data_IF_022317681103
#
_entry.id   IF_022317681103
#
_cell.length_a   1.000
_cell.length_b   1.000
_cell.length_c   1.000
_cell.angle_alpha   90.00
_cell.angle_beta   90.00
_cell.angle_gamma   90.00
#
_symmetry.space_group_name_H-M   'P 1'
#
loop_
_entity.id
_entity.type
_entity.pdbx_description
1 polymer ?
#
# COMPACT_ATOMS: atom_id res chain seq x y z
N UNK A 1 7.42 14.12 -24.96
CA UNK A 1 8.46 13.83 -23.99
C UNK A 1 7.94 15.16 -22.80
N UNK A 2 8.50 16.52 -24.01
CA UNK A 2 8.40 17.54 -23.42
C UNK A 2 6.79 18.06 -22.87
N UNK A 3 5.54 17.47 -22.93
CA UNK A 3 4.25 17.54 -22.89
C UNK A 3 4.21 17.06 -21.70
N UNK A 4 4.91 15.68 -21.50
CA UNK A 4 4.80 15.00 -20.11
C UNK A 4 5.81 15.35 -18.71
N UNK A 5 6.58 16.09 -19.04
CA UNK A 5 7.76 16.53 -18.14
C UNK A 5 6.55 17.77 -17.81
N UNK A 6 5.94 18.75 -19.10
CA UNK A 6 4.78 19.73 -18.54
C UNK A 6 3.70 19.66 -17.99
N UNK A 7 3.60 18.31 -17.78
CA UNK A 7 2.29 18.23 -17.05
C UNK A 7 2.85 17.54 -15.96
N UNK A 8 3.73 16.96 -15.30
CA UNK A 8 4.03 16.37 -14.31
C UNK A 8 4.56 17.37 -13.53
N UNK A 9 5.49 18.70 -14.37
CA UNK A 9 5.91 20.13 -13.67
C UNK A 9 4.58 20.76 -13.18
N UNK A 10 3.52 21.05 -13.64
CA UNK A 10 2.74 21.94 -13.37
C UNK A 10 1.56 20.90 -12.35
N UNK A 11 1.54 19.78 -12.59
CA UNK A 11 0.71 18.67 -11.16
C UNK A 11 1.69 18.68 -9.74
N UNK A 12 2.57 18.36 -10.48
CA UNK A 12 3.91 18.28 -9.29
C UNK A 12 4.19 19.47 -8.58
N UNK A 13 3.82 20.21 -9.23
CA UNK A 13 4.17 21.93 -8.82
C UNK A 13 2.77 22.42 -7.72
N UNK A 14 1.72 22.49 -8.63
CA UNK A 14 0.88 22.77 -7.81
C UNK A 14 0.24 21.56 -6.99
N UNK A 15 0.07 20.65 -6.94
CA UNK A 15 0.34 19.66 -5.63
C UNK A 15 1.06 20.14 -4.64
N UNK A 16 2.45 20.19 -4.70
CA UNK A 16 3.20 20.67 -3.92
C UNK A 16 3.14 22.81 -3.37
N UNK A 17 2.33 23.32 -4.39
CA UNK A 17 2.25 24.68 -3.80
C UNK A 17 0.61 24.51 -3.21
N UNK A 18 -0.39 23.89 -3.36
CA UNK A 18 -1.40 23.86 -2.54
C UNK A 18 -1.36 22.99 -0.84
N UNK A 19 -0.07 21.85 -1.22
CA UNK A 19 0.18 21.55 0.19
C UNK A 19 0.89 21.99 0.80
N UNK A 20 1.41 22.96 0.63
CA UNK A 20 2.67 24.04 0.72
C UNK A 20 1.88 25.39 1.70
N UNK A 21 0.88 25.72 0.62
CA UNK A 21 0.70 27.22 0.70
C UNK A 21 -0.62 27.36 1.32
N UNK A 22 -1.69 27.05 1.34
CA UNK A 22 -2.99 26.55 1.70
C UNK A 22 -2.94 26.86 3.81
N UNK A 23 -2.57 27.83 4.50
CA UNK A 23 -2.74 27.88 5.72
C UNK A 23 -2.62 29.49 5.84
N UNK A 24 -4.04 30.04 6.66
CA UNK A 24 -4.12 31.12 7.39
C UNK A 24 -3.12 31.43 8.12
N UNK A 25 -2.67 32.38 7.81
CA UNK A 25 -1.82 32.91 9.28
C UNK A 25 -2.66 33.39 10.18
N UNK A 26 -2.41 33.22 11.19
CA UNK A 26 -3.35 32.87 12.64
C UNK A 26 -3.52 35.10 12.98
N UNK A 27 -4.52 35.01 12.84
CA UNK A 27 -5.31 36.69 13.64
C UNK A 27 -4.88 36.09 15.16
N UNK A 28 -3.81 36.47 15.78
CA UNK A 28 -4.51 36.44 16.89
C UNK A 28 -4.38 37.93 17.59
N UNK A 29 -5.63 38.46 18.18
CA UNK A 29 -5.51 39.46 18.93
C UNK A 29 -4.72 39.51 19.96
N UNK A 30 -3.73 40.23 20.32
CA UNK A 30 -2.89 40.02 21.61
C UNK A 30 -3.62 41.04 22.03
N UNK A 31 -4.54 40.94 23.31
CA UNK A 31 -4.46 41.61 24.58
C UNK A 31 -3.20 41.83 25.17
N UNK A 32 -2.72 42.97 25.16
CA UNK A 32 -1.33 43.59 25.82
C UNK A 32 -0.61 42.79 27.07
N UNK A 33 -0.15 41.90 26.93
CA UNK A 33 0.19 41.43 28.16
C UNK A 33 1.39 42.39 29.02
N UNK A 34 1.31 43.14 30.26
CA UNK A 34 1.89 44.06 30.71
C UNK A 34 3.22 43.44 31.55
N UNK A 35 4.14 42.00 30.73
CA UNK A 35 4.92 41.53 31.64
C UNK A 35 5.63 41.60 30.47
N UNK A 36 7.29 41.55 30.39
CA UNK A 36 8.25 41.62 29.67
C UNK A 36 8.64 40.14 29.68
N UNK A 37 8.29 39.17 30.66
CA UNK A 37 8.99 37.91 30.76
C UNK A 37 7.96 36.71 29.83
N UNK A 38 6.35 37.26 29.76
CA UNK A 38 5.23 36.73 28.65
C UNK A 38 5.85 36.38 27.61
N UNK A 39 6.19 38.29 27.18
CA UNK A 39 6.27 38.25 25.92
C UNK A 39 7.69 37.36 25.65
N UNK A 40 8.57 37.64 26.12
CA UNK A 40 9.80 36.48 25.48
C UNK A 40 9.23 35.07 25.74
N UNK A 41 8.45 34.46 26.95
CA UNK A 41 7.90 33.34 26.31
C UNK A 41 6.95 32.87 25.08
N UNK A 42 6.40 33.76 24.93
CA UNK A 42 5.41 33.69 23.65
C UNK A 42 6.59 33.73 22.06
N UNK A 43 7.19 34.27 22.63
CA UNK A 43 8.58 34.80 21.23
C UNK A 43 9.30 33.19 20.81
N UNK A 44 9.77 33.05 22.36
CA UNK A 44 10.60 31.85 22.06
C UNK A 44 9.76 30.37 21.77
N UNK A 45 8.50 30.14 22.22
CA UNK A 45 8.03 29.05 21.68
C UNK A 45 7.40 29.11 20.07
N UNK A 46 7.06 30.85 20.06
CA UNK A 46 6.75 30.89 18.58
C UNK A 46 8.33 30.37 17.50
N UNK A 47 9.37 30.78 17.73
CA UNK A 47 10.70 30.39 16.86
C UNK A 47 11.41 29.10 17.58
N UNK A 48 10.69 28.59 18.45
CA UNK A 48 11.07 27.04 18.28
C UNK A 48 10.00 26.45 18.14
N UNK A 49 8.88 26.60 17.28
CA UNK A 49 7.50 26.41 16.61
C UNK A 49 8.01 26.52 15.12
N UNK A 50 8.58 27.26 15.09
CA UNK A 50 9.26 28.00 13.80
C UNK A 50 10.39 26.74 12.80
N UNK A 51 10.80 26.83 14.03
CA UNK A 51 12.56 26.23 14.18
C UNK A 51 12.25 24.62 13.50
N UNK A 52 11.06 24.58 14.32
CA UNK A 52 10.73 22.52 13.84
C UNK A 52 10.17 22.57 12.82
N UNK A 53 9.27 23.57 12.44
CA UNK A 53 8.57 23.49 11.27
C UNK A 53 8.98 23.24 10.04
N UNK A 54 10.18 24.41 10.09
CA UNK A 54 11.47 24.39 8.95
C UNK A 54 12.32 22.75 8.81
N UNK A 55 12.90 22.62 9.92
CA UNK A 55 13.78 21.63 9.85
C UNK A 55 12.79 19.93 9.20
N UNK A 56 11.25 19.97 10.13
CA UNK A 56 10.50 19.34 9.05
C UNK A 56 10.33 19.10 7.79
N UNK A 57 10.33 20.22 7.59
CA UNK A 57 10.07 20.35 5.56
C UNK A 57 11.25 20.25 5.22
N UNK A 58 12.97 20.41 5.70
CA UNK A 58 14.19 19.98 5.47
C UNK A 58 14.16 18.50 5.17
N UNK A 59 13.77 17.86 6.41
CA UNK A 59 13.96 16.57 6.61
C UNK A 59 13.01 15.59 5.36
N UNK A 60 11.49 15.59 5.51
CA UNK A 60 10.86 15.83 4.28
C UNK A 60 11.32 15.49 3.36
N UNK A 61 11.93 17.10 2.54
CA UNK A 61 12.58 17.59 1.01
C UNK A 61 13.75 16.39 0.70
N UNK A 62 14.24 16.01 2.09
CA UNK A 62 15.74 15.35 1.63
C UNK A 62 15.47 13.92 1.61
N UNK A 63 14.68 13.23 2.20
CA UNK A 63 13.72 12.09 2.62
C UNK A 63 12.84 11.86 0.61
N UNK A 64 12.10 12.72 0.60
CA UNK A 64 11.52 12.60 -1.03
C UNK A 64 13.11 12.93 -2.23
N UNK A 65 13.81 13.36 -1.70
CA UNK A 65 15.39 13.25 -2.83
C UNK A 65 15.74 12.05 -2.95
N UNK A 66 15.94 11.43 -1.38
CA UNK A 66 16.42 10.48 -1.23
C UNK A 66 15.97 8.95 -2.11
N UNK A 67 13.93 8.86 -2.01
CA UNK A 67 13.38 7.96 -2.35
C UNK A 67 13.43 7.95 -3.86
N UNK A 68 13.09 9.29 -4.47
CA UNK A 68 13.77 9.59 -6.12
C UNK A 68 14.97 9.08 -6.11
N UNK A 69 15.76 9.09 -6.12
CA UNK A 69 17.30 8.30 -6.37
C UNK A 69 17.21 7.57 -6.38
N UNK A 70 16.80 6.53 -5.10
CA UNK A 70 16.82 4.89 -4.89
C UNK A 70 15.90 4.13 -5.66
N UNK A 71 15.17 4.92 -5.89
CA UNK A 71 14.03 4.50 -7.70
C UNK A 71 14.18 4.59 -8.89
N UNK A 72 14.67 5.69 -8.74
CA UNK A 72 15.42 6.36 -10.08
C UNK A 72 16.68 5.23 -10.56
N UNK A 73 17.47 4.74 -9.67
CA UNK A 73 18.57 3.66 -9.67
C UNK A 73 17.78 2.17 -10.11
N UNK A 74 16.74 1.74 -9.59
CA UNK A 74 16.41 0.39 -9.57
C UNK A 74 15.73 0.75 -10.79
N UNK A 75 14.95 1.70 -10.92
CA UNK A 75 14.54 1.51 -12.38
C UNK A 75 15.07 1.37 -13.96
N UNK A 76 16.82 1.72 -13.76
CA UNK A 76 17.63 1.55 -14.25
C UNK A 76 18.09 -0.43 -14.84
N UNK A 77 17.71 -0.62 -13.74
CA UNK A 77 17.90 -2.45 -13.73
C UNK A 77 16.79 -3.37 -14.71
N UNK A 78 17.30 -4.22 -15.22
CA UNK A 78 16.78 -4.92 -15.68
C UNK A 78 15.09 -5.36 -15.01
N UNK A 79 14.14 -5.98 -15.87
CA UNK A 79 12.67 -6.07 -15.22
C UNK A 79 12.35 -7.14 -15.77
N UNK A 80 11.14 -7.57 -14.90
CA UNK A 80 10.56 -9.31 -15.21
C UNK A 80 10.16 -9.51 -16.56
N UNK A 81 10.58 -10.48 -17.43
CA UNK A 81 10.70 -10.73 -18.37
C UNK A 81 11.71 -10.44 -19.32
N UNK A 82 12.61 -9.36 -19.27
CA UNK A 82 13.41 -8.85 -20.03
C UNK A 82 14.04 -9.49 -21.22
N UNK A 83 13.89 -9.38 -22.54
CA UNK A 83 14.34 -10.21 -23.47
C UNK A 83 13.85 -11.77 -23.33
N UNK A 84 12.75 -12.51 -23.17
CA UNK A 84 12.15 -13.01 -22.97
C UNK A 84 10.92 -13.10 -24.09
N UNK A 85 10.91 -13.42 -25.36
CA UNK A 85 10.26 -12.93 -26.24
C UNK A 85 8.47 -14.49 -25.99
N UNK A 86 9.18 -15.08 -25.56
CA UNK A 86 7.85 -16.23 -25.39
C UNK A 86 7.09 -15.49 -24.27
N UNK A 87 7.05 -15.11 -23.49
CA UNK A 87 5.90 -14.98 -22.65
C UNK A 87 5.82 -13.62 -22.12
N UNK A 88 7.46 -12.69 -22.02
CA UNK A 88 7.89 -11.99 -21.29
C UNK A 88 7.26 -11.98 -20.50
N UNK A 89 7.09 -10.94 -18.80
CA UNK A 89 6.78 -10.75 -18.14
C UNK A 89 5.88 -9.15 -17.29
N UNK A 90 5.88 -9.20 -15.90
CA UNK A 90 5.10 -8.24 -15.14
C UNK A 90 5.27 -6.52 -16.07
N UNK A 91 6.23 -6.76 -16.86
CA UNK A 91 6.16 -5.49 -17.71
C UNK A 91 5.14 -5.46 -18.96
N UNK A 92 5.30 -5.84 -19.22
CA UNK A 92 4.46 -6.52 -20.80
C UNK A 92 2.79 -6.71 -20.76
N UNK A 93 2.80 -7.43 -19.76
CA UNK A 93 1.51 -7.45 -18.64
C UNK A 93 1.01 -6.01 -18.38
N UNK A 94 1.59 -5.41 -17.62
CA UNK A 94 1.10 -4.03 -18.16
C UNK A 94 0.72 -2.61 -19.13
N UNK A 95 2.15 -3.43 -19.97
CA UNK A 95 1.64 -2.62 -21.34
C UNK A 95 0.46 -2.96 -22.66
N UNK A 96 0.26 -4.13 -22.13
CA UNK A 96 -0.70 -4.86 -22.88
C UNK A 96 -1.93 -4.61 -22.33
N UNK A 97 -2.07 -4.22 -21.21
CA UNK A 97 -2.86 -3.96 -20.09
C UNK A 97 -3.39 -2.26 -20.76
N UNK A 98 -2.64 -1.21 -20.86
CA UNK A 98 -2.72 -0.19 -21.48
C UNK A 98 -3.35 0.45 -22.73
N UNK A 99 -2.98 -0.85 -23.48
CA UNK A 99 -3.14 -1.40 -25.09
C UNK A 99 -4.35 -1.22 -24.94
N UNK A 100 -4.82 -3.25 -24.47
CA UNK A 100 -6.28 -3.36 -24.68
C UNK A 100 -7.70 -2.28 -23.97
N UNK A 101 -6.89 -1.54 -22.65
CA UNK A 101 -7.79 -0.62 -22.77
C UNK A 101 -8.10 0.67 -23.28
N UNK A 102 -7.50 1.07 -23.93
CA UNK A 102 -7.47 2.60 -24.99
C UNK A 102 -7.97 1.99 -26.38
N UNK A 103 -7.39 0.73 -27.05
CA UNK A 103 -8.12 0.27 -28.07
C UNK A 103 -9.83 -0.41 -28.39
N UNK A 104 -9.54 -1.21 -27.48
CA UNK A 104 -10.80 -1.83 -26.93
C UNK A 104 -12.25 -1.34 -25.94
N UNK A 105 -13.09 -1.71 -26.58
CA UNK A 105 -14.23 -0.86 -26.13
C UNK A 105 -14.34 -2.06 -24.39
N UNK A 106 -15.01 -1.52 -23.16
CA UNK A 106 -15.01 -1.59 -21.90
C UNK A 106 -15.61 -3.20 -21.65
N UNK A 107 -16.83 -3.47 -22.37
CA UNK A 107 -17.09 -4.85 -22.72
C UNK A 107 -16.53 -5.87 -23.25
N UNK A 108 -15.00 -5.34 -24.00
CA UNK A 108 -13.93 -6.55 -24.10
C UNK A 108 -12.55 -6.49 -23.20
N UNK A 109 -12.78 -5.29 -22.37
CA UNK A 109 -11.03 -5.36 -21.70
C UNK A 109 -10.75 -6.49 -20.63
N UNK A 110 -11.71 -7.56 -20.01
CA UNK A 110 -11.68 -8.40 -19.38
C UNK A 110 -11.74 -10.13 -20.34
N UNK A 111 -11.88 -9.63 -21.62
CA UNK A 111 -12.29 -10.95 -22.68
C UNK A 111 -11.36 -11.39 -23.99
N UNK A 112 -10.98 -10.03 -24.34
CA UNK A 112 -9.49 -10.07 -24.85
C UNK A 112 -8.17 -10.85 -24.42
N UNK A 113 -7.85 -11.52 -25.69
CA UNK A 113 -6.80 -12.62 -25.68
C UNK A 113 -6.09 -12.78 -24.17
N UNK A 114 -7.18 -13.71 -23.66
CA UNK A 114 -6.95 -13.87 -22.33
C UNK A 114 -5.47 -14.85 -21.67
N UNK A 115 -5.03 -15.56 -22.52
CA UNK A 115 -3.88 -16.10 -22.93
C UNK A 115 -2.56 -15.30 -23.43
N UNK A 116 -2.87 -14.62 -23.79
CA UNK A 116 -1.49 -13.21 -23.84
C UNK A 116 -1.66 -11.91 -22.54
N UNK A 117 -1.43 -12.27 -21.57
CA UNK A 117 -1.99 -11.24 -20.58
C UNK A 117 -2.95 -10.75 -20.33
N UNK A 118 -3.88 -11.17 -20.01
CA UNK A 118 -5.48 -11.00 -20.18
C UNK A 118 -5.37 -10.12 -18.43
N UNK A 119 -6.54 -9.38 -18.35
CA UNK A 119 -6.58 -8.08 -17.32
C UNK A 119 -7.09 -9.23 -16.41
N UNK A 120 -6.37 -9.43 -15.16
CA UNK A 120 -6.49 -10.01 -14.04
C UNK A 120 -7.37 -9.10 -12.94
N UNK A 121 -6.12 -7.98 -12.79
CA UNK A 121 -6.51 -6.78 -11.63
C UNK A 121 -7.80 -5.79 -12.16
N UNK A 122 -9.03 -5.94 -10.78
CA UNK A 122 -10.15 -5.35 -10.63
C UNK A 122 -10.27 -3.92 -11.42
N UNK A 123 -11.39 -3.12 -11.38
CA UNK A 123 -11.48 -1.92 -12.54
C UNK A 123 -10.72 -0.58 -12.55
N UNK A 124 -10.44 -0.91 -10.86
CA UNK A 124 -9.56 0.29 -10.62
C UNK A 124 -8.28 0.55 -11.60
N UNK A 125 -7.49 -0.49 -11.47
CA UNK A 125 -6.54 -0.91 -12.45
C UNK A 125 -6.70 -0.76 -13.74
N UNK A 126 -7.56 -0.95 -14.13
CA UNK A 126 -8.33 -1.05 -15.77
C UNK A 126 -8.29 0.82 -15.99
N UNK A 127 -9.04 1.22 -15.11
CA UNK A 127 -9.06 2.78 -15.67
C UNK A 127 -7.50 3.75 -15.66
N UNK A 128 -6.68 2.76 -14.43
CA UNK A 128 -5.17 3.58 -14.16
C UNK A 128 -4.28 3.16 -15.61
N UNK A 129 -4.32 1.77 -16.09
CA UNK A 129 -3.82 1.39 -17.35
C UNK A 129 -4.91 2.23 -18.24
N UNK A 130 -6.12 2.75 -18.40
CA UNK A 130 -6.82 3.44 -19.82
C UNK A 130 -6.11 4.71 -20.00
N UNK A 131 -5.85 5.94 -17.99
CA UNK A 131 -5.19 6.84 -18.15
C UNK A 131 -3.83 6.87 -18.55
N UNK A 132 -2.99 5.78 -18.35
CA UNK A 132 -1.40 5.91 -18.76
C UNK A 132 -1.38 5.41 -20.29
N UNK A 133 -2.41 4.65 -20.96
CA UNK A 133 -2.54 4.05 -22.73
C UNK A 133 -2.32 5.32 -23.41
N UNK A 134 -3.26 6.39 -23.26
CA UNK A 134 -3.41 7.49 -23.65
C UNK A 134 -1.85 8.18 -24.37
N UNK A 135 -1.05 7.60 -24.00
CA UNK A 135 0.39 8.00 -24.04
C UNK A 135 0.84 7.43 -25.38
N UNK A 136 0.76 6.25 -25.30
CA UNK A 136 2.25 5.12 -26.09
C UNK A 136 1.44 3.74 -25.93
N UNK A 137 0.50 3.31 -27.52
CA UNK A 137 -0.03 1.85 -27.44
C UNK A 137 -0.72 2.02 -28.42
N UNK A 138 -0.45 0.36 -28.97
CA UNK A 138 -0.98 0.45 -30.64
C UNK A 138 -1.58 -1.23 -30.81
N UNK A 139 -3.11 -1.36 -30.76
CA UNK A 139 -3.45 -2.66 -30.46
C UNK A 139 -2.50 -3.48 -31.58
N UNK A 140 -2.33 -4.98 -31.06
CA UNK A 140 -1.25 -5.90 -32.04
C UNK A 140 -0.01 -5.64 -32.38
N UNK A 141 0.37 -4.05 -32.75
CA UNK A 141 1.39 -3.76 -33.36
C UNK A 141 2.40 -3.47 -32.03
N UNK A 142 1.59 -3.19 -30.57
CA UNK A 142 2.65 -2.54 -29.76
C UNK A 142 3.50 -4.05 -28.73
N UNK A 143 3.06 -5.04 -28.94
CA UNK A 143 2.99 -6.77 -28.05
C UNK A 143 5.01 -6.86 -28.14
N UNK A 144 5.63 -6.75 -27.46
CA UNK A 144 6.97 -6.73 -26.67
C UNK A 144 7.36 -5.34 -27.06
N UNK A 145 6.83 -4.43 -27.00
CA UNK A 145 7.54 -3.23 -27.33
C UNK A 145 8.89 -2.96 -26.43
N UNK A 146 10.21 -3.04 -26.42
CA UNK A 146 11.21 -2.55 -25.78
C UNK A 146 12.51 -1.51 -26.29
N UNK A 147 11.30 -0.76 -27.25
CA UNK A 147 12.13 0.70 -27.58
C UNK A 147 12.32 1.95 -25.70
N UNK A 148 13.42 2.34 -25.91
CA UNK A 148 13.95 2.99 -25.13
C UNK A 148 12.74 3.93 -24.46
N UNK A 149 12.07 4.72 -25.50
CA UNK A 149 10.66 5.93 -25.03
C UNK A 149 9.91 5.39 -24.06
N UNK A 150 9.38 3.57 -24.44
CA UNK A 150 8.20 2.80 -23.82
C UNK A 150 9.11 2.87 -22.02
N UNK A 151 10.03 2.33 -22.58
CA UNK A 151 10.46 1.87 -21.25
C UNK A 151 10.94 2.89 -20.33
N UNK A 152 11.27 3.81 -20.81
CA UNK A 152 11.02 5.36 -19.71
C UNK A 152 10.09 5.78 -19.13
N UNK A 153 9.21 6.02 -20.02
CA UNK A 153 7.63 6.32 -20.17
C UNK A 153 7.16 5.56 -18.61
N UNK A 154 7.21 4.10 -18.98
CA UNK A 154 7.01 3.24 -18.23
C UNK A 154 7.25 3.34 -16.62
N UNK A 155 8.89 3.25 -16.78
CA UNK A 155 9.95 3.24 -15.61
C UNK A 155 9.23 4.55 -14.76
N UNK A 156 8.70 5.85 -15.77
CA UNK A 156 8.63 7.14 -14.78
C UNK A 156 7.50 7.29 -14.35
N UNK A 157 6.21 6.46 -14.74
CA UNK A 157 5.03 6.25 -14.58
C UNK A 157 4.66 5.83 -13.17
N UNK A 158 5.70 4.94 -12.91
CA UNK A 158 5.95 3.83 -11.81
C UNK A 158 6.34 5.19 -10.28
N UNK A 159 7.37 5.69 -10.89
CA UNK A 159 7.66 6.82 -10.11
C UNK A 159 7.05 7.69 -9.49
N UNK A 160 6.19 8.74 -10.59
CA UNK A 160 5.46 9.73 -10.23
C UNK A 160 4.49 9.21 -9.78
N UNK A 161 3.76 7.89 -9.55
CA UNK A 161 2.50 7.62 -9.19
C UNK A 161 2.96 7.19 -7.51
N UNK A 162 4.07 6.85 -7.03
CA UNK A 162 4.78 6.13 -5.80
C UNK A 162 4.94 7.63 -5.45
N UNK A 163 5.59 8.50 -5.28
CA UNK A 163 5.78 9.90 -5.14
C UNK A 163 4.14 10.49 -4.69
N UNK A 164 3.32 10.27 -5.84
CA UNK A 164 1.91 11.10 -5.50
C UNK A 164 1.03 10.30 -4.60
N UNK A 165 1.33 8.91 -4.39
CA UNK A 165 -0.02 8.09 -3.54
C UNK A 165 0.67 7.83 -2.61
N UNK A 166 1.75 7.27 -2.43
CA UNK A 166 2.57 6.24 -1.56
C UNK A 166 3.08 6.94 -0.72
N UNK A 167 4.17 7.69 -1.34
CA UNK A 167 4.97 8.11 -0.34
C UNK A 167 4.47 9.56 0.79
N UNK A 168 3.48 9.91 0.10
CA UNK A 168 2.67 11.21 0.96
C UNK A 168 1.76 10.40 1.86
N UNK A 169 1.51 9.28 1.56
CA UNK A 169 0.72 8.53 2.65
C UNK A 169 0.92 7.84 3.73
N UNK A 170 2.48 7.65 3.39
CA UNK A 170 3.57 7.06 4.55
C UNK A 170 4.04 7.93 5.34
N UNK A 171 4.43 9.27 4.63
CA UNK A 171 5.10 10.49 5.39
C UNK A 171 4.03 11.17 6.30
N UNK A 172 2.94 10.86 6.10
CA UNK A 172 1.48 11.86 7.00
C UNK A 172 1.28 10.30 8.18
N UNK A 173 1.42 9.46 7.76
CA UNK A 173 1.15 8.17 9.04
C UNK A 173 1.96 8.02 9.97
N UNK A 174 3.29 8.54 9.63
CA UNK A 174 4.86 8.09 9.96
C UNK A 174 4.64 9.85 11.14
N UNK A 175 4.70 11.24 10.85
CA UNK A 175 4.39 11.83 11.18
C UNK A 175 3.45 12.51 12.20
N UNK A 176 2.12 11.69 12.80
CA UNK A 176 1.32 11.29 13.35
C UNK A 176 1.18 10.61 14.93
N UNK A 177 2.54 9.65 14.68
CA UNK A 177 2.57 9.30 15.94
C UNK A 177 3.35 9.28 16.96
N UNK A 178 4.00 10.80 17.03
CA UNK A 178 4.71 11.46 17.92
C UNK A 178 3.70 12.41 18.63
N UNK A 179 3.60 11.88 19.55
CA UNK A 179 3.14 12.37 21.48
C UNK A 179 4.02 13.06 21.74
N UNK A 180 4.19 14.56 21.44
CA UNK A 180 4.56 15.93 21.52
C UNK A 180 6.78 15.64 21.93
N UNK A 181 7.19 14.33 22.65
CA UNK A 181 8.95 15.17 22.87
C UNK A 181 9.94 14.03 21.99
N UNK A 182 9.14 13.39 20.52
CA UNK A 182 10.76 12.69 20.08
C UNK A 182 10.69 13.57 18.84
N UNK A 183 11.95 14.31 18.33
CA UNK A 183 12.50 14.85 17.30
C UNK A 183 12.20 13.86 16.31
N UNK A 184 11.94 14.63 14.67
CA UNK A 184 11.40 13.69 13.67
C UNK A 184 12.87 13.30 13.29
N UNK A 185 13.04 12.30 13.30
CA UNK A 185 13.83 11.65 12.55
C UNK A 185 13.73 11.22 11.43
N UNK A 186 14.83 12.13 10.60
CA UNK A 186 15.04 11.79 9.29
C UNK A 186 15.48 10.50 8.70
N UNK A 187 15.96 9.83 9.80
CA UNK A 187 16.46 8.43 9.89
C UNK A 187 14.93 7.57 9.86
N UNK A 188 14.14 7.89 10.36
CA UNK A 188 13.02 7.30 11.00
C UNK A 188 12.03 7.38 10.03
N UNK A 189 11.81 8.55 9.22
CA UNK A 189 11.22 8.61 8.10
C UNK A 189 11.84 7.61 6.66
N UNK A 190 13.11 7.82 6.63
CA UNK A 190 13.94 6.81 5.78
C UNK A 190 13.92 5.44 5.36
N UNK A 191 13.84 5.04 6.87
CA UNK A 191 13.73 3.68 7.15
C UNK A 191 12.47 3.12 6.67
N UNK A 192 11.04 3.80 6.38
CA UNK A 192 10.21 3.13 6.21
C UNK A 192 10.13 3.57 4.78
N UNK A 193 10.42 4.36 4.06
CA UNK A 193 10.41 5.06 3.07
C UNK A 193 11.23 4.34 2.04
N UNK A 194 12.40 3.83 2.37
CA UNK A 194 13.39 3.09 1.75
C UNK A 194 12.82 1.72 1.71
N UNK A 195 12.31 0.95 2.49
CA UNK A 195 11.66 -0.13 2.89
C UNK A 195 12.31 -1.33 1.22
N UNK A 196 13.03 -1.80 0.63
CA UNK A 196 13.25 -2.28 -0.18
C UNK A 196 12.61 -3.12 -0.72
N UNK A 197 11.43 -3.88 -0.30
CA UNK A 197 10.81 -5.05 -1.07
C UNK A 197 9.91 -3.98 -1.42
N UNK A 198 9.46 -3.26 -1.29
CA UNK A 198 8.18 -2.59 -2.46
C UNK A 198 9.22 -2.03 -3.27
N UNK A 199 10.01 -1.35 -3.08
CA UNK A 199 10.93 -0.09 -4.31
C UNK A 199 11.39 -0.81 -5.24
N UNK A 200 11.99 -2.21 -4.59
CA UNK A 200 12.20 -3.45 -5.80
C UNK A 200 10.64 -4.12 -6.35
N UNK A 201 10.05 -4.29 -6.14
CA UNK A 201 9.00 -4.88 -6.80
C UNK A 201 8.15 -3.91 -7.98
N UNK A 202 8.02 -2.77 -7.31
CA UNK A 202 7.74 -1.61 -8.15
C UNK A 202 8.11 -1.10 -8.89
N UNK A 203 9.74 -1.25 -9.04
CA UNK A 203 10.85 0.37 -9.98
C UNK A 203 11.60 -0.72 -10.45
N UNK A 204 12.08 -2.05 -9.80
CA UNK A 204 12.58 -3.14 -10.82
C UNK A 204 11.77 -3.73 -11.16
N UNK A 205 11.32 -4.72 -10.64
CA UNK A 205 10.39 -6.28 -11.04
C UNK A 205 8.75 -5.36 -12.08
N UNK A 206 8.75 -4.17 -12.09
CA UNK A 206 7.54 -3.56 -12.47
C UNK A 206 6.11 -3.96 -12.09
N UNK A 207 5.98 -3.41 -10.92
CA UNK A 207 3.68 -3.05 -10.73
C UNK A 207 3.94 -1.73 -10.22
N UNK A 208 2.56 -2.15 -9.98
CA UNK A 208 1.71 -1.05 -9.32
C UNK A 208 1.07 -1.32 -7.74
N UNK A 209 2.21 -1.76 -7.29
CA UNK A 209 1.84 -1.94 -5.43
C UNK A 209 1.22 -0.83 -5.18
N UNK A 210 2.06 0.08 -4.96
CA UNK A 210 2.25 1.54 -4.43
C UNK A 210 1.03 1.75 -4.51
N UNK A 211 0.21 2.12 -5.63
CA UNK A 211 -1.29 2.18 -5.88
C UNK A 211 -2.16 2.13 -4.88
N UNK A 212 -2.21 1.01 -4.55
CA UNK A 212 -3.37 0.21 -3.99
C UNK A 212 -2.51 0.32 -2.12
N UNK A 213 -1.70 0.13 -2.48
CA UNK A 213 -0.83 0.24 -0.69
C UNK A 213 -1.23 1.89 -0.38
N UNK A 214 -0.63 2.94 -1.11
CA UNK A 214 -1.06 4.21 -0.78
C UNK A 214 -2.44 4.71 -0.50
N UNK A 215 -3.20 3.87 -1.46
CA UNK A 215 -5.04 4.21 -0.98
C UNK A 215 -5.39 3.41 0.72
N UNK A 216 -4.44 2.82 0.75
CA UNK A 216 -4.48 1.74 2.08
C UNK A 216 -4.21 2.52 3.35
N UNK A 217 -2.95 2.74 3.20
CA UNK A 217 -2.60 3.53 4.12
C UNK A 217 -3.02 5.11 4.10
N UNK A 218 -3.59 5.85 3.07
CA UNK A 218 -4.78 6.86 3.40
C UNK A 218 -5.87 6.51 3.93
N UNK A 219 -6.21 5.04 3.84
CA UNK A 219 -7.75 5.23 4.76
C UNK A 219 -7.31 4.45 6.31
N UNK A 220 -6.30 4.56 6.42
CA UNK A 220 -5.44 4.26 7.95
C UNK A 220 -5.35 5.26 8.30
N UNK A 221 -4.83 6.26 7.30
CA UNK A 221 -4.51 7.79 7.95
C UNK A 221 -6.01 8.66 8.41
N UNK A 222 -7.34 8.49 7.52
CA UNK A 222 -8.18 8.92 7.32
C UNK A 222 -8.76 8.38 9.18
N UNK A 223 -8.57 6.66 9.16
CA UNK A 223 -9.55 6.27 10.25
C UNK A 223 -8.52 6.86 11.82
N UNK A 224 -7.35 7.07 11.95
CA UNK A 224 -6.37 7.73 12.83
C UNK A 224 -7.09 9.39 13.19
N UNK A 225 -7.68 9.96 12.00
CA UNK A 225 -8.14 11.32 12.28
C UNK A 225 -9.57 11.21 12.78
N UNK A 226 -10.39 9.47 12.79
CA UNK A 226 -11.53 9.92 12.49
C UNK A 226 -12.54 10.05 11.90
N UNK A 227 -11.80 9.66 10.67
CA UNK A 227 -12.88 10.11 9.23
C UNK A 227 -13.27 9.51 8.41
N UNK A 228 -14.28 8.49 9.39
CA UNK A 228 -14.80 6.81 8.94
C UNK A 228 -14.71 6.79 7.53
N UNK A 229 -16.03 7.73 7.21
CA UNK A 229 -16.64 7.43 5.84
C UNK A 229 -15.12 7.42 4.96
N UNK A 230 -14.47 8.64 4.83
CA UNK A 230 -13.58 8.70 3.79
C UNK A 230 -12.24 7.58 4.01
N UNK A 231 -11.88 6.99 5.01
CA UNK A 231 -11.46 5.82 4.94
C UNK A 231 -11.93 4.82 4.52
N UNK A 232 -12.88 4.66 4.44
CA UNK A 232 -14.24 3.39 3.95
C UNK A 232 -14.30 3.61 2.32
N UNK A 233 -14.27 4.83 2.11
CA UNK A 233 -14.18 4.83 0.74
C UNK A 233 -13.04 4.83 -0.20
N UNK A 234 -11.28 5.39 0.70
CA UNK A 234 -10.17 5.36 0.34
C UNK A 234 -9.71 3.59 0.19
N UNK A 235 -10.86 2.77 1.40
CA UNK A 235 -10.38 1.29 1.61
C UNK A 235 -10.63 0.78 0.40
N UNK A 236 -12.02 1.06 -0.44
CA UNK A 236 -12.85 0.88 -1.82
C UNK A 236 -11.64 0.80 -2.61
N UNK A 237 -11.45 2.19 -3.43
CA UNK A 237 -10.29 2.25 -3.91
C UNK A 237 -8.76 1.40 -3.63
N UNK A 238 -8.51 1.28 -2.70
CA UNK A 238 -7.30 0.49 -2.79
C UNK A 238 -7.81 -1.32 -2.82
N UNK A 239 -8.85 -1.81 -2.49
CA UNK A 239 -9.33 -2.82 -3.05
C UNK A 239 -9.45 -2.84 -4.67
N UNK A 240 -10.37 -1.95 -5.34
CA UNK A 240 -10.19 -2.13 -6.49
C UNK A 240 -9.46 -1.88 -7.12
N UNK A 241 -8.07 -1.46 -6.65
CA UNK A 241 -7.17 -1.72 -7.86
C UNK A 241 -6.38 -2.74 -7.63
N UNK A 242 -5.74 -3.50 -6.34
CA UNK A 242 -5.74 -4.90 -6.08
C UNK A 242 -6.03 -5.78 -5.30
N UNK A 243 -7.02 -6.48 -5.67
CA UNK A 243 -7.74 -7.64 -4.61
C UNK A 243 -6.74 -8.22 -3.73
N UNK A 244 -5.71 -7.90 -3.56
CA UNK A 244 -4.76 -8.72 -2.38
C UNK A 244 -5.20 -7.93 -1.07
N UNK A 245 -5.39 -6.53 -1.36
CA UNK A 245 -5.51 -5.94 0.02
C UNK A 245 -7.24 -6.38 0.76
N UNK A 246 -7.64 -7.42 0.47
CA UNK A 246 -8.89 -8.38 1.14
C UNK A 246 -7.85 -9.21 2.36
N UNK A 247 -6.34 -9.21 2.70
CA UNK A 247 -5.64 -9.52 3.74
C UNK A 247 -6.34 -8.52 4.71
N UNK A 248 -6.62 -7.09 4.39
CA UNK A 248 -6.70 -6.28 5.46
C UNK A 248 -8.01 -5.89 5.60
N UNK A 249 -9.25 -6.31 5.16
CA UNK A 249 -10.39 -6.28 5.03
C UNK A 249 -11.16 -6.81 6.47
N UNK A 250 -10.64 -7.38 6.78
CA UNK A 250 -11.53 -8.31 8.16
C UNK A 250 -11.07 -7.19 9.42
N UNK A 251 -9.56 -6.45 9.71
CA UNK A 251 -8.83 -6.08 10.17
C UNK A 251 -9.87 -4.56 10.55
N UNK A 252 -10.22 -4.31 9.32
CA UNK A 252 -10.50 -2.65 8.84
C UNK A 252 -12.01 -2.59 9.22
N UNK A 253 -12.96 -4.08 9.21
CA UNK A 253 -14.23 -4.34 9.32
C UNK A 253 -14.78 -4.32 10.50
N UNK A 254 -14.00 -4.81 11.55
CA UNK A 254 -13.93 -4.98 12.53
C UNK A 254 -13.24 -3.41 13.58
N UNK A 255 -12.32 -2.95 12.94
CA UNK A 255 -12.45 -1.20 13.71
C UNK A 255 -13.28 -0.60 13.51
N UNK A 256 -14.19 -0.46 12.18
CA UNK A 256 -15.26 0.24 12.13
C UNK A 256 -16.49 -0.12 12.89
N UNK A 257 -16.63 -1.25 12.77
CA UNK A 257 -17.70 -1.91 13.83
C UNK A 257 -17.55 -1.37 15.21
N UNK A 258 -16.52 -1.88 15.88
CA UNK A 258 -16.00 -1.43 17.19
C UNK A 258 -16.17 -0.16 17.87
N UNK A 259 -16.16 1.40 16.34
CA UNK A 259 -15.76 2.42 16.82
C UNK A 259 -17.58 3.19 16.06
N UNK A 260 -18.67 1.93 15.59
CA UNK A 260 -19.44 2.40 15.62
C UNK A 260 -20.72 2.45 16.41
N UNK A 261 -20.08 1.17 17.17
CA UNK A 261 -21.23 0.77 18.77
C UNK A 261 -21.37 2.03 19.79
N UNK A 262 -22.48 2.94 19.73
CA UNK A 262 -22.22 3.45 20.69
C UNK A 262 -22.82 3.16 22.48
N UNK A 263 -21.57 3.58 23.34
CA UNK A 263 -21.42 3.51 24.01
C UNK A 263 -22.11 4.05 25.30
N UNK A 264 -24.01 4.36 25.52
CA UNK A 264 -24.54 5.61 25.99
C UNK A 264 -25.39 4.22 27.16
N UNK A 265 -26.05 4.91 28.14
CA UNK A 265 -26.70 4.42 29.30
C UNK A 265 -27.80 4.19 28.41
N UNK A 266 -28.79 4.35 27.42
CA UNK A 266 -30.33 3.97 27.23
C UNK A 266 -29.56 3.46 25.75
N UNK A 267 -30.26 1.68 25.84
CA UNK A 267 -29.94 0.55 25.23
C UNK A 267 -30.55 0.81 23.58
N UNK A 268 -31.88 1.39 23.88
CA UNK A 268 -32.40 1.47 22.14
C UNK A 268 -31.59 2.87 21.84
N UNK A 269 -31.33 4.01 22.14
CA UNK A 269 -30.44 5.25 21.87
C UNK A 269 -29.02 4.36 21.19
N UNK A 270 -28.35 3.52 22.27
CA UNK A 270 -27.39 2.74 21.86
C UNK A 270 -27.20 1.95 20.53
N UNK A 271 -28.04 1.33 20.30
CA UNK A 271 -28.87 0.40 19.32
C UNK A 271 -29.05 1.64 17.62
N UNK A 272 -29.63 2.24 18.05
CA UNK A 272 -30.51 3.06 16.72
C UNK A 272 -29.35 3.89 16.38
N UNK A 273 -28.22 4.63 17.40
CA UNK A 273 -27.23 5.34 17.25
C UNK A 273 -25.98 4.34 16.38
N UNK A 274 -25.92 3.03 17.02
CA UNK A 274 -25.33 2.33 16.07
C UNK A 274 -25.40 1.67 15.00
N UNK A 275 -26.62 1.47 14.52
CA UNK A 275 -27.46 0.75 13.27
C UNK A 275 -27.07 2.23 12.58
N UNK A 276 -27.31 3.27 12.90
CA UNK A 276 -27.24 4.60 11.57
C UNK A 276 -25.61 4.50 11.01
N UNK A 277 -24.77 4.38 12.17
CA UNK A 277 -23.53 4.56 12.16
C UNK A 277 -23.10 3.85 11.45
N UNK A 278 -23.38 2.22 11.00
CA UNK A 278 -22.97 1.31 10.91
C UNK A 278 -24.14 1.20 8.97
N UNK A 279 -25.06 1.75 9.05
CA UNK A 279 -25.66 2.09 7.96
C UNK A 279 -25.16 3.33 6.72
N UNK A 280 -24.44 4.77 7.29
CA UNK A 280 -23.62 5.24 6.72
C UNK A 280 -22.39 4.47 6.01
N UNK A 281 -21.44 3.98 7.13
CA UNK A 281 -20.71 3.40 6.70
C UNK A 281 -20.59 2.27 5.21
N UNK A 282 -21.85 1.64 5.48
CA UNK A 282 -22.04 0.81 4.33
C UNK A 282 -22.53 1.33 3.29
N UNK A 283 -23.34 2.46 3.39
CA UNK A 283 -23.66 3.37 2.31
C UNK A 283 -22.84 3.82 1.04
N UNK A 284 -21.75 4.53 1.86
CA UNK A 284 -20.40 5.16 1.75
C UNK A 284 -19.52 3.17 1.12
N UNK A 285 -19.68 2.58 1.30
CA UNK A 285 -18.98 1.27 1.30
C UNK A 285 -19.32 1.04 -0.49
N UNK A 286 -21.23 0.51 -0.84
CA UNK A 286 -21.82 0.44 -1.57
C UNK A 286 -21.53 1.40 -2.46
N UNK A 287 -21.92 3.03 -2.23
CA UNK A 287 -22.00 4.47 -3.30
C UNK A 287 -20.77 4.21 -4.04
N UNK A 288 -19.36 3.95 -3.86
CA UNK A 288 -18.14 3.97 -3.90
C UNK A 288 -18.01 2.76 -4.91
N UNK A 289 -18.27 1.72 -4.69
CA UNK A 289 -18.39 0.34 -5.35
C UNK A 289 -19.36 0.59 -6.52
N UNK A 290 -20.37 0.92 -6.38
CA UNK A 290 -21.39 1.25 -7.74
C UNK A 290 -21.18 2.33 -8.59
N UNK A 291 -20.39 3.27 -8.47
CA UNK A 291 -19.38 4.43 -8.86
C UNK A 291 -18.45 3.80 -9.58
N UNK A 292 -17.50 2.72 -9.14
CA UNK A 292 -16.55 2.03 -9.95
C UNK A 292 -16.89 0.83 -10.78
N UNK A 293 -17.85 0.39 -10.57
CA UNK A 293 -18.43 -0.50 -11.32
C UNK A 293 -19.54 -0.65 -12.44
N UNK A 294 -20.26 0.59 -11.77
CA UNK A 294 -21.07 0.85 -13.23
C UNK A 294 -20.69 0.82 -14.77
N UNK A 295 -19.77 1.31 -14.79
CA UNK A 295 -19.48 1.06 -16.50
C UNK A 295 -19.26 -0.72 -16.94
N UNK A 296 -19.02 -1.25 -16.05
CA UNK A 296 -19.13 -3.02 -16.32
C UNK A 296 -20.50 -3.69 -16.33
N UNK A 297 -21.29 -2.73 -15.58
CA UNK A 297 -22.28 -3.13 -15.17
C UNK A 297 -23.71 -3.11 -16.14
N UNK A 298 -23.83 -1.60 -16.87
CA UNK A 298 -24.45 -0.85 -17.52
C UNK A 298 -24.28 -1.58 -19.18
N UNK A 299 -23.57 -2.08 -19.52
CA UNK A 299 -23.77 -3.21 -20.82
C UNK A 299 -24.34 -4.00 -20.57
N UNK A 300 -23.63 -4.92 -19.77
CA UNK A 300 -24.59 -6.83 -19.53
C UNK A 300 -23.52 -6.85 -18.46
N UNK A 301 -24.10 -7.16 -17.66
CA UNK A 301 -24.11 -8.59 -16.13
C UNK A 301 -23.15 -9.26 -16.52
N UNK A 302 -22.89 -9.89 -17.69
CA UNK A 302 -21.90 -10.84 -17.73
C UNK A 302 -20.85 -10.29 -17.54
N UNK A 303 -20.35 -8.90 -18.21
CA UNK A 303 -19.36 -8.09 -17.85
C UNK A 303 -18.75 -8.12 -16.60
N UNK A 304 -19.30 -7.83 -15.66
CA UNK A 304 -18.79 -7.64 -14.39
C UNK A 304 -18.39 -9.01 -13.87
N UNK A 305 -19.50 -9.98 -14.17
CA UNK A 305 -19.19 -11.40 -13.83
C UNK A 305 -17.70 -12.13 -14.03
N UNK A 306 -17.34 -11.54 -15.80
CA UNK A 306 -16.06 -11.85 -16.14
C UNK A 306 -14.65 -11.47 -15.61
N UNK A 307 -15.21 -9.94 -15.07
CA UNK A 307 -14.29 -9.60 -14.33
C UNK A 307 -13.78 -10.52 -13.37
N UNK A 308 -14.82 -10.61 -12.34
CA UNK A 308 -15.10 -11.33 -10.88
C UNK A 308 -14.41 -12.58 -11.17
N UNK A 309 -14.80 -13.17 -12.06
CA UNK A 309 -13.88 -14.57 -12.41
C UNK A 309 -12.39 -14.27 -12.68
N UNK A 310 -11.86 -13.35 -13.31
CA UNK A 310 -10.41 -12.84 -13.75
C UNK A 310 -9.71 -12.70 -12.15
N UNK A 311 -10.20 -11.61 -11.35
CA UNK A 311 -9.78 -11.29 -9.97
C UNK A 311 -9.48 -12.44 -9.12
N UNK A 312 -10.33 -13.46 -9.11
CA UNK A 312 -10.69 -14.81 -7.90
C UNK A 312 -9.86 -16.15 -8.96
N UNK A 313 -9.12 -16.26 -9.34
CA UNK A 313 -8.93 -17.03 -10.26
C UNK A 313 -8.84 -18.55 -9.82
N UNK A 314 -9.47 -19.69 -9.54
CA UNK A 314 -9.90 -20.24 -8.37
C UNK A 314 -8.85 -21.50 -8.65
N UNK A 315 -8.81 -21.70 -10.10
CA UNK A 315 -8.37 -22.85 -11.14
C UNK A 315 -7.06 -22.66 -10.30
N UNK A 316 -5.89 -21.61 -10.22
CA UNK A 316 -4.28 -21.59 -10.53
C UNK A 316 -4.03 -22.58 -9.08
N UNK A 317 -4.60 -23.13 -8.04
CA UNK A 317 -3.65 -24.30 -7.50
C UNK A 317 -3.28 -23.18 -5.97
N UNK A 318 -2.82 -24.70 -5.21
CA UNK A 318 -2.75 -24.26 -3.43
C UNK A 318 -1.17 -23.23 -3.38
N UNK A 319 -0.24 -23.64 -4.18
CA UNK A 319 0.62 -22.12 -4.56
C UNK A 319 1.00 -22.52 -6.07
N UNK A 320 1.50 -21.22 -6.63
CA UNK A 320 1.79 -21.53 -8.18
C UNK A 320 4.13 -21.53 -7.91
N UNK A 321 5.06 -20.87 -6.67
CA UNK A 321 6.19 -20.77 -7.03
C UNK A 321 6.35 -21.25 -4.99
N UNK A 322 7.59 -21.21 -4.89
CA UNK A 322 8.28 -21.20 -3.49
C UNK A 322 8.04 -20.55 -2.61
N UNK A 323 6.76 -20.52 -2.25
CA UNK A 323 6.82 -19.37 -1.16
C UNK A 323 6.21 -19.37 0.10
N UNK A 324 7.27 -18.57 0.91
CA UNK A 324 7.20 -19.18 2.32
C UNK A 324 6.35 -19.13 3.20
N UNK A 325 5.28 -19.92 2.77
CA UNK A 325 4.43 -20.08 3.75
C UNK A 325 4.31 -21.49 3.95
N UNK A 326 2.64 -21.72 5.10
CA UNK A 326 2.37 -23.14 5.38
C UNK A 326 2.65 -24.00 4.47
N UNK A 327 1.59 -24.12 3.52
CA UNK A 327 1.63 -25.04 2.44
C UNK A 327 3.04 -25.41 1.86
N UNK A 328 3.29 -24.78 1.37
CA UNK A 328 5.10 -24.64 0.82
C UNK A 328 5.87 -25.31 1.31
N UNK A 329 6.09 -24.82 3.25
CA UNK A 329 6.90 -25.73 4.13
C UNK A 329 6.47 -26.80 4.24
N UNK A 330 5.47 -27.17 4.72
CA UNK A 330 4.68 -28.20 4.78
C UNK A 330 5.02 -29.54 3.52
N UNK A 331 4.83 -28.96 2.31
CA UNK A 331 4.48 -29.55 0.72
C UNK A 331 6.00 -30.70 1.20
N UNK A 332 7.07 -30.75 1.78
CA UNK A 332 7.91 -31.49 1.83
C UNK A 332 7.64 -32.71 2.46
N UNK A 333 6.82 -32.41 3.52
CA UNK A 333 6.13 -33.90 4.32
C UNK A 333 5.24 -34.75 3.69
N UNK A 334 4.07 -33.49 3.70
CA UNK A 334 2.76 -33.82 3.01
C UNK A 334 1.91 -33.05 1.56
N UNK A 335 1.75 -34.31 1.00
CA UNK A 335 2.23 -34.23 -1.09
C UNK A 335 0.48 -33.38 -0.73
N UNK A 336 0.06 -32.29 -0.20
CA UNK A 336 -1.04 -31.89 -0.02
C UNK A 336 -2.76 -32.19 -1.65
N UNK A 337 -1.40 -31.72 -2.33
CA UNK A 337 -2.56 -31.87 -3.74
C UNK A 337 -2.90 -33.24 -4.04
N UNK A 338 -1.98 -33.96 -3.73
CA UNK A 338 -2.44 -35.53 -3.79
C UNK A 338 -2.85 -36.03 -2.91
N UNK A 339 -3.21 -35.73 -1.72
CA UNK A 339 -3.90 -36.44 -0.79
C UNK A 339 -5.45 -35.57 -0.35
N UNK A 340 -5.53 -34.20 -0.58
CA UNK A 340 -6.63 -33.61 -0.72
C UNK A 340 -6.94 -32.96 -2.13
N UNK A 341 -8.49 -32.74 -2.51
CA UNK A 341 -9.31 -32.20 -3.44
C UNK A 341 -9.29 -30.87 -3.21
N UNK A 342 -8.84 -29.59 -4.32
CA UNK A 342 -8.87 -28.31 -4.64
C UNK A 342 -9.85 -27.53 -3.45
N UNK A 343 -10.96 -28.06 -3.75
CA UNK A 343 -12.15 -28.01 -2.58
C UNK A 343 -12.36 -28.42 -1.20
N UNK A 344 -11.59 -29.32 -0.96
CA UNK A 344 -11.04 -29.44 0.43
C UNK A 344 -9.88 -28.50 1.21
N UNK A 345 -8.88 -28.33 0.50
CA UNK A 345 -7.99 -27.28 0.20
C UNK A 345 -8.34 -25.83 0.14
N UNK A 346 -9.60 -25.40 -0.45
CA UNK A 346 -10.09 -24.08 -0.28
C UNK A 346 -10.99 -23.54 1.25
N UNK A 347 -11.38 -25.01 1.24
CA UNK A 347 -12.18 -24.99 2.41
C UNK A 347 -11.16 -24.87 4.24
N UNK A 348 -10.17 -25.67 4.19
CA UNK A 348 -9.13 -25.85 5.13
C UNK A 348 -8.42 -24.72 5.21
N UNK A 349 -8.25 -24.26 4.54
CA UNK A 349 -7.04 -22.90 3.83
C UNK A 349 -8.29 -21.49 4.47
N UNK A 350 -9.56 -21.57 4.16
CA UNK A 350 -10.72 -20.68 4.64
C UNK A 350 -10.30 -20.61 5.95
N UNK A 351 -10.49 -21.83 6.65
CA UNK A 351 -11.06 -22.09 7.95
C UNK A 351 -9.87 -21.72 9.21
N UNK A 352 -8.12 -21.85 8.54
CA UNK A 352 -6.93 -21.86 8.85
C UNK A 352 -7.22 -20.24 9.09
N UNK A 353 -7.29 -19.40 8.24
CA UNK A 353 -6.99 -17.75 7.93
C UNK A 353 -8.03 -17.45 9.16
N UNK A 354 -9.42 -17.76 9.29
CA UNK A 354 -10.71 -17.48 10.12
C UNK A 354 -10.29 -17.87 11.50
N UNK A 355 -9.59 -18.91 11.97
CA UNK A 355 -9.04 -19.22 12.92
C UNK A 355 -8.26 -18.30 13.69
N UNK A 356 -7.11 -18.45 12.87
CA UNK A 356 -6.06 -17.70 12.78
C UNK A 356 -5.67 -16.05 13.11
N UNK A 357 -6.55 -15.82 12.63
CA UNK A 357 -7.02 -14.05 12.43
C UNK A 357 -8.09 -13.86 13.96
N UNK A 358 -8.87 -14.79 14.69
CA UNK A 358 -9.75 -14.47 15.52
C UNK A 358 -9.47 -13.76 16.60
N UNK A 359 -7.87 -14.47 17.25
CA UNK A 359 -7.90 -13.74 18.48
C UNK A 359 -6.86 -12.21 18.63
N UNK A 360 -6.54 -11.78 17.19
CA UNK A 360 -6.12 -10.13 16.96
C UNK A 360 -7.31 -9.75 16.66
N UNK A 361 -8.75 -10.15 16.25
CA UNK A 361 -9.85 -9.47 15.52
C UNK A 361 -10.74 -9.57 17.10
N UNK A 362 -10.39 -10.37 17.94
CA UNK A 362 -11.18 -9.99 19.27
C UNK A 362 -10.92 -9.35 20.13
N UNK A 363 -9.23 -9.02 20.25
CA UNK A 363 -8.46 -8.28 20.77
C UNK A 363 -9.15 -6.61 20.40
N UNK A 364 -8.66 -6.17 18.65
CA UNK A 364 -9.10 -4.94 18.20
C UNK A 364 -10.45 -4.86 18.32
N UNK A 365 -11.57 -5.19 18.77
CA UNK A 365 -12.67 -5.15 18.98
C UNK A 365 -13.09 -4.67 20.56
N UNK A 366 -12.60 -5.63 21.19
CA UNK A 366 -11.98 -4.90 22.43
C UNK A 366 -11.70 -3.68 22.72
N UNK A 367 -10.25 -2.98 22.41
CA UNK A 367 -10.04 -1.92 22.45
C UNK A 367 -9.46 -1.60 21.17
N UNK A 368 -10.15 -0.72 20.39
CA UNK A 368 -10.13 -0.06 19.10
C UNK A 368 -8.93 0.67 18.86
N UNK A 369 -8.13 0.98 19.43
CA UNK A 369 -7.71 2.20 19.24
C UNK A 369 -6.19 1.71 18.11
N UNK A 370 -5.46 3.31 17.72
CA UNK A 370 -4.66 2.90 16.53
C UNK A 370 -3.42 1.77 16.88
N UNK A 371 -3.01 1.81 17.37
CA UNK A 371 -2.35 0.70 18.34
C UNK A 371 -2.66 -0.74 17.56
N UNK A 372 -3.39 -0.74 18.46
CA UNK A 372 -3.99 -2.10 18.37
C UNK A 372 -4.66 -2.57 16.64
N UNK A 373 -4.90 -1.96 16.44
CA UNK A 373 -5.30 -1.35 14.73
C UNK A 373 -4.59 -1.61 13.72
N UNK A 374 -2.96 -1.11 14.02
CA UNK A 374 -2.26 -1.68 13.22
C UNK A 374 -1.29 -2.84 13.69
N UNK A 375 -1.35 -3.43 14.95
CA UNK A 375 -1.33 -4.41 14.93
C UNK A 375 -2.04 -5.81 14.69
N UNK A 376 -3.15 -5.58 14.68
CA UNK A 376 -4.22 -6.26 13.96
C UNK A 376 -4.06 -6.48 12.43
N UNK A 377 -4.12 -5.38 11.56
CA UNK A 377 -3.47 -5.25 10.53
C UNK A 377 -2.56 -6.19 9.97
N UNK A 378 -1.32 -6.17 10.71
CA UNK A 378 0.18 -6.87 10.97
C UNK A 378 -0.73 -8.24 10.64
N UNK A 379 -1.00 -8.73 11.96
CA UNK A 379 -0.76 -10.30 12.06
C UNK A 379 -2.30 -10.52 11.32
N UNK A 380 -3.26 -10.04 10.93
CA UNK A 380 -4.20 -10.45 9.61
C UNK A 380 -3.55 -10.91 8.99
N UNK A 381 -2.76 -9.70 8.10
CA UNK A 381 -2.09 -10.22 6.89
C UNK A 381 -1.07 -11.16 6.47
N UNK A 382 -0.12 -11.43 7.77
CA UNK A 382 0.77 -12.41 8.55
C UNK A 382 -0.16 -13.68 8.24
N UNK A 383 -1.32 -14.13 9.13
CA UNK A 383 -2.21 -15.34 9.04
C UNK A 383 -2.35 -15.45 7.20
N UNK A 384 -3.39 -14.56 6.37
CA UNK A 384 -3.56 -14.55 5.43
C UNK A 384 -2.11 -15.41 3.91
N UNK A 385 -1.10 -14.51 4.56
CA UNK A 385 0.33 -14.89 3.84
C UNK A 385 0.54 -16.40 4.22
N UNK A 386 0.24 -16.50 5.50
CA UNK A 386 0.69 -18.30 5.82
C UNK A 386 -0.21 -19.28 5.59
N UNK A 387 -1.53 -18.78 5.38
CA UNK A 387 -2.74 -19.97 5.32
C UNK A 387 -3.56 -20.12 4.26
N UNK A 388 -3.28 -18.80 3.57
CA UNK A 388 -4.35 -18.96 2.11
C UNK A 388 -4.18 -19.57 1.05
N UNK A 389 -5.19 -20.60 -0.04
CA UNK A 389 -5.39 -20.80 -0.62
C UNK A 389 -4.61 -20.53 -1.90
N UNK A 390 -4.10 -19.29 -1.89
CA UNK A 390 -3.51 -18.44 -3.52
C UNK A 390 -2.70 -18.04 -2.83
N UNK A 391 -1.12 -17.85 -2.61
CA UNK A 391 -0.54 -16.84 -2.08
C UNK A 391 1.14 -16.84 -3.00
N UNK A 392 1.23 -15.53 -3.56
CA UNK A 392 2.95 -15.70 -3.72
C UNK A 392 3.76 -14.98 -2.95
N UNK A 393 5.32 -14.71 -3.49
CA UNK A 393 6.06 -14.33 -2.51
C UNK A 393 6.44 -12.93 -2.15
N UNK A 394 5.15 -12.16 -3.37
CA UNK A 394 4.95 -10.95 -3.59
C UNK A 394 4.33 -10.18 -2.46
N UNK A 395 3.11 -11.10 -1.78
CA UNK A 395 1.94 -10.62 -0.94
C UNK A 395 2.29 -10.72 0.34
N UNK A 396 3.91 -10.73 0.43
CA UNK A 396 4.40 -10.39 1.86
C UNK A 396 4.21 -8.69 2.25
N UNK A 397 4.25 -8.20 1.39
CA UNK A 397 4.18 -6.78 1.29
C UNK A 397 3.15 -6.33 1.80
N UNK A 398 1.64 -7.21 2.03
CA UNK A 398 0.67 -6.66 2.59
C UNK A 398 0.74 -6.94 3.65
N UNK A 399 1.58 -7.79 4.64
CA UNK A 399 2.32 -7.92 6.10
C UNK A 399 3.23 -6.68 6.46
N UNK A 400 3.99 -6.61 5.48
CA UNK A 400 5.48 -5.10 5.81
C UNK A 400 5.31 -4.48 5.63
N UNK A 401 3.99 -3.62 4.79
CA UNK A 401 3.46 -2.52 4.63
C UNK A 401 2.75 -1.69 6.45
N UNK A 402 2.00 -2.57 6.68
CA UNK A 402 1.37 -2.01 7.87
C UNK A 402 2.75 -2.02 9.27
N UNK A 403 3.54 -3.04 9.07
CA UNK A 403 4.31 -3.72 9.76
C UNK A 403 5.48 -2.19 9.72
N UNK A 404 5.47 -1.10 8.84
CA UNK A 404 6.23 0.13 9.03
C UNK A 404 5.50 1.28 9.44
N UNK A 405 4.70 0.66 9.85
CA UNK A 405 4.01 1.56 11.21
C UNK A 405 4.10 1.54 12.82
N UNK A 406 4.44 0.56 12.93
CA UNK A 406 5.02 -0.04 14.51
C UNK A 406 6.55 0.44 14.39
N UNK A 407 7.62 0.61 13.91
CA UNK A 407 9.02 0.74 13.31
C UNK A 407 9.24 1.62 14.64
N UNK A 408 8.39 2.64 15.25
CA UNK A 408 8.70 3.42 16.26
C UNK A 408 7.71 3.04 17.30
N UNK A 409 7.19 2.00 17.69
CA UNK A 409 6.90 0.93 18.87
C UNK A 409 7.92 0.93 19.83
N UNK A 410 7.38 1.50 21.11
CA UNK A 410 8.37 1.14 22.01
C UNK A 410 8.90 -0.39 22.47
N UNK A 411 7.42 -1.08 22.09
CA UNK A 411 7.65 -2.51 22.67
C UNK A 411 8.35 -3.33 21.11
N UNK A 412 7.72 -3.13 20.30
CA UNK A 412 7.66 -3.97 18.97
C UNK A 412 8.52 -3.87 17.94
N UNK A 413 9.30 -1.97 17.59
CA UNK A 413 9.53 -1.48 16.89
C UNK A 413 11.12 -2.19 16.41
N UNK A 414 11.84 -3.16 17.45
CA UNK A 414 12.79 -3.87 17.20
C UNK A 414 12.57 -4.89 16.08
N UNK A 415 11.64 -5.95 16.73
CA UNK A 415 11.09 -6.98 16.17
C UNK A 415 10.79 -7.04 14.53
N UNK A 416 10.06 -5.72 14.42
CA UNK A 416 9.44 -5.04 13.39
C UNK A 416 10.42 -4.77 12.56
N UNK A 417 11.53 -4.08 12.67
CA UNK A 417 12.65 -3.59 11.75
C UNK A 417 13.24 -4.96 11.46
N UNK A 418 13.68 -5.86 12.15
CA UNK A 418 14.16 -7.43 12.08
C UNK A 418 13.25 -8.25 10.96
N UNK A 419 11.99 -8.29 11.29
CA UNK A 419 10.73 -9.15 10.86
C UNK A 419 10.88 -8.49 8.79
N UNK A 420 10.69 -6.82 8.73
CA UNK A 420 11.35 -6.56 7.46
C UNK A 420 11.94 -6.36 6.81
N UNK A 421 12.89 -7.05 7.39
CA UNK A 421 14.35 -7.36 6.68
C UNK A 421 14.63 -8.55 6.58
N UNK A 422 13.82 -9.65 7.51
CA UNK A 422 13.51 -10.73 6.48
C UNK A 422 12.13 -11.11 5.64
N UNK A 423 11.83 -9.97 5.22
CA UNK A 423 10.46 -9.89 4.46
C UNK A 423 11.40 -9.59 2.88
N UNK A 424 12.38 -9.07 2.95
CA UNK A 424 12.94 -8.08 1.82
C UNK A 424 13.87 -9.58 1.38
N UNK A 425 14.47 -10.26 2.39
CA UNK A 425 15.55 -11.24 1.96
C UNK A 425 14.55 -12.33 1.28
N UNK A 426 13.85 -12.65 1.91
CA UNK A 426 12.55 -13.60 1.34
C UNK A 426 12.06 -13.19 -0.01
N UNK A 427 12.38 -12.05 -0.53
CA UNK A 427 12.34 -11.84 -2.10
C UNK A 427 13.33 -11.72 -2.84
N UNK A 428 14.74 -12.47 -2.17
CA UNK A 428 15.55 -12.28 -2.91
C UNK A 428 15.93 -13.54 -4.37
N UNK A 429 15.18 -14.23 -3.92
CA UNK A 429 14.89 -15.67 -4.92
C UNK A 429 14.00 -14.86 -6.75
N UNK A 430 13.64 -13.97 -6.27
CA UNK A 430 12.38 -13.11 -7.16
C UNK A 430 13.82 -12.04 -7.94
N UNK A 431 14.36 -11.74 -7.70
CA UNK A 431 15.57 -10.79 -8.02
C UNK A 431 16.76 -11.61 -8.55
N UNK A 432 16.89 -12.89 -8.78
CA UNK A 432 17.35 -13.47 -9.51
C UNK A 432 16.64 -14.14 -10.23
N UNK A 433 15.71 -14.29 -10.05
CA UNK A 433 14.78 -14.96 -11.69
C UNK A 433 14.14 -14.01 -12.41
N UNK A 434 14.25 -12.39 -12.28
CA UNK A 434 14.46 -11.51 -12.80
C UNK A 434 15.54 -10.67 -13.60
N UNK A 435 16.77 -11.57 -12.94
CA UNK A 435 18.39 -11.13 -13.44
C UNK A 435 18.82 -10.25 -12.76
N UNK A 436 18.56 -9.84 -11.72
CA UNK A 436 18.72 -8.48 -11.05
C UNK A 436 19.59 -8.84 -9.74
N UNK A 437 20.67 -9.81 -9.50
CA UNK A 437 21.17 -9.98 -8.18
C UNK A 437 21.62 -8.74 -7.94
N UNK A 438 22.00 -7.74 -8.27
CA UNK A 438 22.83 -6.47 -7.77
C UNK A 438 21.96 -5.80 -6.84
N UNK A 439 20.70 -5.26 -6.56
CA UNK A 439 19.88 -5.41 -5.29
C UNK A 439 20.15 -5.87 -3.94
N UNK A 440 21.20 -7.08 -3.88
CA UNK A 440 21.49 -7.48 -2.47
C UNK A 440 22.10 -6.59 -1.93
N UNK A 441 23.23 -5.72 -1.87
CA UNK A 441 23.68 -4.73 -1.56
C UNK A 441 22.41 -3.67 -1.20
N UNK A 442 21.31 -3.59 -1.57
CA UNK A 442 20.42 -2.60 -0.97
C UNK A 442 19.58 -3.21 0.16
N UNK A 443 19.28 -4.38 0.34
CA UNK A 443 18.80 -5.42 1.18
C UNK A 443 20.21 -5.44 2.04
N UNK A 444 20.89 -5.76 2.13
CA UNK A 444 22.02 -6.46 2.94
C UNK A 444 21.85 -4.47 3.90
N UNK A 445 22.01 -3.25 3.13
CA UNK A 445 22.05 -2.05 3.82
C UNK A 445 21.06 -1.96 4.22
N UNK A 446 19.88 -2.03 3.78
CA UNK A 446 18.86 -1.87 4.70
C UNK A 446 18.58 -2.81 5.95
N UNK A 447 18.99 -3.73 5.96
CA UNK A 447 18.89 -4.85 7.29
C UNK A 447 19.92 -4.44 8.37
N UNK A 448 21.12 -3.99 7.56
CA UNK A 448 22.03 -3.39 9.11
C UNK A 448 21.54 -1.92 9.12
N UNK A 449 20.78 -1.36 8.18
CA UNK A 449 20.40 0.52 8.79
C UNK A 449 19.36 0.11 10.35
N UNK A 450 18.33 -1.38 10.03
CA UNK A 450 17.55 -1.90 11.11
C UNK A 450 18.47 -2.10 12.10
N UNK A 451 19.24 -2.78 11.98
CA UNK A 451 20.39 -3.46 13.44
C UNK A 451 20.99 -2.53 13.63
N UNK A 452 21.27 -1.35 12.96
CA UNK A 452 21.88 0.06 13.70
C UNK A 452 21.02 1.32 14.76
N UNK A 453 19.71 1.17 13.79
CA UNK A 453 18.46 2.02 14.69
C UNK A 453 18.49 1.15 15.65
N UNK A 454 18.14 -0.15 15.91
CA UNK A 454 17.94 -0.73 17.36
C UNK A 454 19.08 -0.55 18.39
N UNK A 455 19.83 -0.70 18.16
CA UNK A 455 21.38 -0.69 19.02
C UNK A 455 21.26 0.92 19.55
N UNK A 456 20.59 2.27 19.10
CA UNK A 456 20.85 3.58 19.23
C UNK A 456 19.44 2.99 20.24
N UNK A 457 18.37 3.36 20.25
CA UNK A 457 17.22 2.65 20.78
C UNK A 457 17.72 2.37 22.16
N UNK A 458 18.45 1.87 22.26
CA UNK A 458 19.19 0.73 23.69
C UNK A 458 20.21 1.14 24.31
N UNK A 459 21.10 2.10 23.80
CA UNK A 459 21.67 2.77 24.54
C UNK A 459 21.13 4.01 25.23
N UNK A 460 20.08 4.74 24.32
CA UNK A 460 19.32 5.59 25.17
C UNK A 460 18.21 5.69 26.22
N UNK A 461 18.44 4.13 26.43
CA UNK A 461 17.20 3.79 27.66
C UNK A 461 17.91 3.46 28.81
N UNK A 462 19.69 3.17 29.37
CA UNK A 462 20.53 2.82 29.81
C UNK A 462 21.10 4.40 30.39
N UNK A 463 20.59 5.15 30.00
CA UNK A 463 20.84 6.26 30.45
C UNK A 463 19.92 7.17 30.86
#
# INVERSE_FOLDING_TARGET
MASFVQLVKINTVCFFKNYFLNFKIFSFKCDDPTDHEAKLTVCNNLASKLYKKRNDKIVVFCSLILVLVVSSCLAVTEYSGFNKPIIFGDFEAQRHWMEITINLPISKWYFYDLDYWGLDYPVLTAYHSWILGKIWVELDKSRGLEQTENLLFMRASVIVTLLLIYVPALILLINQNEGGQSKKSFLQLTQALLFPGLLFIDCSHFQYNHFSLGFFLLAVYAFDKNRLCLGSALFVLALNHKQMELYHALPIAVFLLSRSVKKVPNIFEAIVGSVWNISKLAFVVLFTFSILWAPFLVPDPSVALQVVKRIFPVYRGLFEDKVANFWCCFSIFIKFKQVYSTEKLIKMSTFLVLLTTSPALYCLFSKPNGRNFRICLVVCSLCFFLFSFQVHEKSILLASIPALLLLDDKTLGNSIGIFVSICCFSLFPLCLKDGVPEILPFFIFYYLFNAWMTKDKFKNKLV
#
